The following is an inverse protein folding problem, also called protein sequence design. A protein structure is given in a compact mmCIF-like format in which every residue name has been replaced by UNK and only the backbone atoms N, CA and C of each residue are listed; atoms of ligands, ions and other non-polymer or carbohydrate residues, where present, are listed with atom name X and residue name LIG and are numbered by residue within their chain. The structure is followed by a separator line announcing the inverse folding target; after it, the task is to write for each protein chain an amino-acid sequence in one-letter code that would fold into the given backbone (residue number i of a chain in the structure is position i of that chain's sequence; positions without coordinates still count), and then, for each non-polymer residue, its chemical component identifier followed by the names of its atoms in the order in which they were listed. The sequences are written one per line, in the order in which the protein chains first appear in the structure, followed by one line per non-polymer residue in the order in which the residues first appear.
data_IF_598575278035
#
_entry.id   IF_598575278035
#
_cell.length_a   1.000
_cell.length_b   1.000
_cell.length_c   1.000
_cell.angle_alpha   90.00
_cell.angle_beta   90.00
_cell.angle_gamma   90.00
#
_symmetry.space_group_name_H-M   'P 1'
#
loop_
_entity.id
_entity.type
_entity.pdbx_description
1 polymer ?
#
# COMPACT_ATOMS: atom_id res chain seq x y z
N UNK A 1 -11.49 -4.01 -5.50
CA UNK A 1 -11.71 -3.10 -4.03
C UNK A 1 -11.22 -1.89 -4.19
N UNK A 2 -11.76 -1.43 -3.10
CA UNK A 2 -10.69 -0.04 -3.10
C UNK A 2 -10.64 0.05 -1.09
N UNK A 3 -9.41 0.52 -0.84
CA UNK A 3 -9.41 1.13 0.59
C UNK A 3 -10.69 2.11 0.77
N UNK A 4 -11.60 1.70 1.71
CA UNK A 4 -12.55 2.93 1.67
C UNK A 4 -12.33 3.29 2.83
N UNK A 5 -11.70 3.10 4.43
CA UNK A 5 -11.63 3.76 5.62
C UNK A 5 -10.08 2.76 6.23
N UNK A 6 -9.38 4.00 6.12
CA UNK A 6 -7.97 3.69 7.02
C UNK A 6 -7.96 4.40 8.99
N UNK A 7 -7.13 3.50 9.36
CA UNK A 7 -7.14 3.87 10.74
C UNK A 7 -5.24 3.94 10.94
N UNK A 8 -4.80 5.02 11.56
CA UNK A 8 -3.36 4.53 11.51
C UNK A 8 -3.03 5.36 13.59
N UNK A 9 -2.43 4.73 13.64
CA UNK A 9 -1.81 5.10 15.14
C UNK A 9 -0.17 5.01 15.39
N UNK A 10 0.84 6.00 15.60
CA UNK A 10 1.82 6.41 16.06
C UNK A 10 2.55 5.75 14.16
N UNK A 11 1.79 6.38 13.36
CA UNK A 11 3.03 5.90 12.11
C UNK A 11 3.32 7.18 11.45
N UNK A 12 4.99 7.35 11.55
CA UNK A 12 5.27 8.17 11.33
C UNK A 12 5.50 9.62 12.02
N UNK A 13 4.89 10.35 11.05
CA UNK A 13 4.80 11.77 11.77
C UNK A 13 3.22 11.75 12.72
N UNK A 14 2.49 10.61 12.30
CA UNK A 14 1.01 10.79 12.69
C UNK A 14 0.87 10.44 14.00
N UNK A 15 0.19 10.49 14.83
CA UNK A 15 -0.12 10.19 16.68
C UNK A 15 -0.99 9.24 15.88
N UNK A 16 -2.31 9.96 15.61
CA UNK A 16 -3.47 9.32 15.09
C UNK A 16 -3.83 9.79 13.49
N UNK A 17 -5.02 8.96 12.76
CA UNK A 17 -4.93 9.20 11.79
C UNK A 17 -6.66 8.14 11.53
N UNK A 18 -7.71 8.85 11.05
CA UNK A 18 -9.12 7.64 11.62
C UNK A 18 -9.58 8.70 10.09
N UNK A 19 -9.73 8.30 8.62
CA UNK A 19 -10.77 8.99 7.87
C UNK A 19 -10.82 7.92 6.82
N UNK A 20 -11.86 8.07 6.18
CA UNK A 20 -12.75 7.76 5.16
C UNK A 20 -12.18 7.95 3.90
N UNK A 21 -11.86 7.08 3.04
CA UNK A 21 -11.25 7.59 1.26
C UNK A 21 -12.40 6.62 0.41
N UNK A 22 -12.33 7.38 -0.66
CA UNK A 22 -13.26 7.66 -1.86
C UNK A 22 -12.68 7.04 -2.49
N UNK A 23 -13.74 6.72 -3.95
CA UNK A 23 -12.93 6.16 -5.17
C UNK A 23 -11.63 6.95 -5.93
N UNK A 24 -11.59 7.52 -5.46
CA UNK A 24 -10.55 8.93 -5.76
C UNK A 24 -10.29 9.87 -4.72
N UNK A 25 -9.32 10.12 -4.65
CA UNK A 25 -8.92 11.04 -2.98
C UNK A 25 -7.53 12.25 -3.59
N UNK A 26 -7.84 13.03 -2.99
CA UNK A 26 -6.59 14.11 -3.42
C UNK A 26 -6.17 14.67 -1.99
N UNK A 27 -4.84 14.11 -1.90
CA UNK A 27 -4.42 14.99 -0.38
C UNK A 27 -3.49 16.52 -0.61
N UNK A 28 -3.93 17.23 -0.18
CA UNK A 28 -2.92 18.51 -0.48
C UNK A 28 -3.00 18.76 0.91
N UNK A 29 -2.05 20.02 1.14
CA UNK A 29 -1.13 20.35 2.32
C UNK A 29 -0.07 21.20 2.01
N UNK A 30 0.86 21.77 2.53
CA UNK A 30 1.93 22.15 2.74
C UNK A 30 3.23 21.25 2.80
N UNK A 31 4.04 20.95 2.38
CA UNK A 31 5.35 20.75 2.15
C UNK A 31 5.66 19.84 3.69
N UNK A 32 6.03 19.07 3.79
CA UNK A 32 6.34 18.19 5.09
C UNK A 32 5.33 18.12 5.91
N UNK A 33 3.61 18.06 5.60
CA UNK A 33 2.38 17.78 6.32
C UNK A 33 2.33 16.48 6.41
N UNK A 34 3.24 15.75 6.28
CA UNK A 34 3.03 13.92 6.07
C UNK A 34 2.13 13.53 4.84
N UNK A 35 1.97 13.87 3.67
CA UNK A 35 1.52 13.26 2.44
C UNK A 35 1.82 12.18 2.18
N UNK A 36 3.11 12.40 2.05
CA UNK A 36 4.04 11.26 1.27
C UNK A 36 4.14 9.76 2.71
N UNK A 37 4.35 10.36 3.80
CA UNK A 37 3.77 9.57 5.11
C UNK A 37 2.37 8.24 5.26
N UNK A 38 1.27 9.35 4.68
CA UNK A 38 -0.05 8.87 4.66
C UNK A 38 0.26 7.94 3.41
N UNK A 39 0.62 8.25 2.48
CA UNK A 39 0.49 7.36 0.80
C UNK A 39 1.66 5.97 1.26
N UNK A 40 3.16 6.10 2.71
CA UNK A 40 3.81 4.67 2.49
C UNK A 40 2.77 3.68 3.16
N UNK A 41 2.14 3.85 3.70
CA UNK A 41 1.05 3.22 4.49
C UNK A 41 0.71 1.85 3.16
N UNK A 42 0.14 2.44 2.42
CA UNK A 42 0.02 1.57 1.26
C UNK A 42 0.53 0.72 0.55
N UNK A 43 1.92 1.17 0.66
CA UNK A 43 3.36 0.93 0.06
C UNK A 43 3.50 -0.33 1.21
N UNK A 44 3.77 -0.19 2.55
CA UNK A 44 4.12 -0.78 3.41
C UNK A 44 3.21 -1.96 3.55
N UNK A 45 1.87 -2.24 3.30
CA UNK A 45 1.27 -3.42 3.41
C UNK A 45 1.56 -3.87 1.97
N UNK A 46 1.77 -3.30 1.01
CA UNK A 46 2.29 -3.99 -0.43
C UNK A 46 3.44 -4.59 -0.04
N UNK A 47 4.05 -4.40 0.26
CA UNK A 47 5.68 -4.45 0.51
C UNK A 47 5.47 -5.69 1.37
N UNK A 48 4.61 -5.96 2.63
CA UNK A 48 3.99 -7.07 3.15
C UNK A 48 3.48 -8.22 2.41
N UNK A 49 2.88 -8.00 1.68
CA UNK A 49 2.20 -8.98 0.60
C UNK A 49 2.79 -9.38 -0.62
N UNK A 50 3.65 -8.54 -1.29
CA UNK A 50 4.31 -9.00 -2.46
C UNK A 50 5.20 -10.23 -2.38
N UNK A 51 5.28 -11.14 -3.28
CA UNK A 51 6.27 -11.80 -3.72
C UNK A 51 7.36 -11.83 -3.26
N UNK A 52 8.37 -12.16 -2.25
CA UNK A 52 9.59 -12.03 -1.38
C UNK A 52 9.46 -10.91 -0.64
N UNK A 53 8.62 -10.47 -0.20
CA UNK A 53 8.26 -9.44 0.67
C UNK A 53 8.16 -9.79 2.06
N UNK A 54 7.38 -9.59 3.25
CA UNK A 54 7.26 -9.64 4.74
C UNK A 54 7.03 -8.72 5.47
N UNK A 55 6.64 -9.15 6.59
CA UNK A 55 6.87 -7.40 7.86
C UNK A 55 8.26 -7.30 7.65
N UNK A 56 8.99 -7.98 8.35
CA UNK A 56 10.95 -7.77 8.35
C UNK A 56 11.28 -7.07 7.70
N UNK A 57 10.87 -7.06 5.90
CA UNK A 57 11.95 -6.77 4.92
C UNK A 57 10.94 -5.42 4.30
N UNK A 58 10.01 -4.91 4.78
CA UNK A 58 9.05 -3.67 4.60
C UNK A 58 9.63 -2.76 5.80
N UNK A 59 10.26 -3.50 6.69
CA UNK A 59 10.49 -2.43 7.88
C UNK A 59 11.91 -2.05 7.98
N UNK A 60 12.65 -3.29 7.63
CA UNK A 60 13.83 -3.29 6.80
C UNK A 60 14.18 -2.57 6.07
N UNK A 61 13.16 -2.54 4.89
CA UNK A 61 13.45 -1.07 3.53
C UNK A 61 13.43 0.19 4.31
N UNK A 62 12.63 0.58 5.42
CA UNK A 62 12.40 1.85 5.80
C UNK A 62 13.31 2.23 6.85
N UNK A 63 14.25 1.31 7.45
CA UNK A 63 15.30 1.93 7.92
C UNK A 63 15.17 1.32 9.39
N UNK A 64 14.35 0.45 10.09
CA UNK A 64 13.73 -0.20 10.56
C UNK A 64 12.54 0.40 11.49
N UNK A 65 11.94 -0.12 12.90
CA UNK A 65 10.34 0.62 13.26
C UNK A 65 10.67 1.87 13.94
N UNK A 66 12.17 2.22 14.48
CA UNK A 66 11.97 3.39 14.71
C UNK A 66 12.27 4.79 13.96
N UNK A 67 12.11 4.07 12.53
CA UNK A 67 11.79 5.36 11.63
C UNK A 67 10.12 5.01 11.05
N UNK A 68 9.77 4.29 11.19
CA UNK A 68 8.56 3.93 11.39
C UNK A 68 7.53 4.74 12.18
N UNK A 69 7.90 4.45 13.23
CA UNK A 69 7.04 4.77 15.07
C UNK A 69 7.15 6.35 14.77
N UNK A 70 6.39 6.57 15.74
CA UNK A 70 5.92 8.51 15.89
C UNK A 70 6.55 8.73 17.41
N UNK A 71 7.78 9.78 16.43
CA UNK A 71 8.86 9.98 17.83
C UNK A 71 7.65 11.01 18.98
N UNK A 72 6.50 11.36 18.71
CA UNK A 72 5.46 12.30 19.86
C UNK A 72 5.19 10.84 20.14
N UNK A 73 5.14 9.89 20.29
CA UNK A 73 4.35 8.41 21.20
C UNK A 73 5.05 8.14 22.43
N UNK A 74 4.77 8.58 23.15
CA UNK A 74 5.92 8.47 24.91
C UNK A 74 5.10 7.47 25.87
N UNK A 75 3.90 7.39 25.78
CA UNK A 75 3.64 6.70 26.06
C UNK A 75 2.90 4.89 25.69
N UNK A 76 2.30 4.35 24.58
CA UNK A 76 2.38 3.37 23.55
C UNK A 76 2.80 3.61 22.70
N UNK A 77 4.32 2.99 22.30
CA UNK A 77 4.68 3.29 21.29
C UNK A 77 4.63 2.21 20.56
N UNK A 78 3.40 1.82 19.90
CA UNK A 78 3.20 0.66 19.08
C UNK A 78 2.66 1.42 17.42
N UNK A 79 2.79 0.83 16.60
CA UNK A 79 2.31 1.42 15.44
C UNK A 79 1.46 0.63 15.20
N UNK A 80 -0.02 0.82 14.75
CA UNK A 80 -1.37 0.43 14.26
C UNK A 80 -1.37 0.65 12.93
N UNK A 81 -1.61 -0.14 12.11
CA UNK A 81 -2.16 0.19 10.55
C UNK A 81 -3.98 -0.69 10.92
N UNK A 82 -4.60 0.07 10.53
CA UNK A 82 -6.14 -0.77 10.17
C UNK A 82 -6.91 -0.09 9.00
N UNK A 83 -6.81 -1.10 7.80
CA UNK A 83 -7.76 -0.77 6.80
C UNK A 83 -9.17 -1.45 6.56
N UNK A 84 -10.03 -0.65 6.07
CA UNK A 84 -11.38 -1.31 5.99
C UNK A 84 -10.90 -1.50 4.17
N UNK A 85 -11.44 -2.41 3.34
CA UNK A 85 -11.99 -2.75 2.43
C UNK A 85 -13.07 -2.57 1.91
N UNK A 86 -13.87 -2.32 0.41
CA UNK A 86 -15.21 -2.26 0.30
C UNK A 86 -14.78 -2.33 -1.70
N UNK A 87 -16.39 -2.87 -2.16
CA UNK A 87 -16.35 -3.04 -3.58
C UNK A 87 -16.36 -1.04 -4.36
N UNK A 88 -16.85 -0.31 -3.27
CA UNK A 88 -16.50 0.93 -3.76
C UNK A 88 -16.73 2.02 -2.20
N UNK A 89 -16.72 3.24 -2.63
CA UNK A 89 -16.90 3.92 -1.23
C UNK A 89 -18.14 3.97 -0.77
N UNK A 90 -19.27 4.00 -1.42
CA UNK A 90 -20.65 3.89 -0.91
C UNK A 90 -21.34 2.46 -0.50
N UNK A 91 -20.75 1.25 -0.55
CA UNK A 91 -20.52 -0.01 -0.43
C UNK A 91 -20.80 -0.49 1.03
N UNK A 92 -20.64 -1.20 1.77
CA UNK A 92 -20.26 -2.28 3.00
C UNK A 92 -18.70 -3.03 2.80
N UNK A 93 -18.44 -2.70 3.93
CA UNK A 93 -17.00 -3.20 4.20
C UNK A 93 -16.93 -4.35 4.11
N UNK A 94 -15.96 -5.28 2.78
CA UNK A 94 -16.05 -6.22 2.47
C UNK A 94 -15.08 -6.84 3.63
N UNK A 95 -13.95 -6.35 3.88
CA UNK A 95 -12.66 -6.66 4.36
C UNK A 95 -12.44 -5.67 5.38
N UNK A 96 -11.62 -6.07 6.50
CA UNK A 96 -10.81 -5.37 7.56
C UNK A 96 -9.90 -6.38 7.86
N UNK A 97 -8.83 -5.44 7.72
CA UNK A 97 -7.11 -5.74 8.18
C UNK A 97 -6.66 -4.97 9.14
N UNK A 98 -5.99 -5.72 9.89
CA UNK A 98 -5.28 -4.86 11.72
C UNK A 98 -4.23 -5.01 11.70
N UNK A 99 -3.22 -4.32 11.61
CA UNK A 99 -1.70 -4.87 12.16
C UNK A 99 -1.97 -3.91 13.31
N UNK A 100 -0.41 -4.37 14.43
CA UNK A 100 -0.04 -3.63 15.39
C UNK A 100 1.48 -4.41 15.75
N UNK A 101 2.10 -3.91 15.79
CA UNK A 101 3.72 -3.68 15.55
C UNK A 101 4.22 -2.94 17.03
N UNK A 102 5.35 -3.84 17.29
CA UNK A 102 6.34 -2.97 18.53
C UNK A 102 7.71 -3.45 18.76
N UNK A 103 8.48 -2.98 18.60
CA UNK A 103 10.01 -3.44 19.13
C UNK A 103 10.08 -4.17 20.19
N UNK A 104 10.84 -5.13 20.36
CA UNK A 104 11.23 -5.77 21.90
C UNK A 104 11.91 -4.98 22.42
N UNK A 105 11.63 -4.97 23.67
CA UNK A 105 12.35 -3.96 24.82
C UNK A 105 14.01 -4.58 25.36
N UNK A 106 13.79 -6.25 25.16
CA UNK A 106 15.18 -6.62 25.61
C UNK A 106 15.79 -7.69 24.57
N UNK A 107 17.42 -7.77 24.48
CA UNK A 107 17.74 -8.83 23.41
C UNK A 107 17.96 -7.75 21.97
N UNK A 108 17.62 -8.76 21.06
CA UNK A 108 18.30 -8.80 19.55
C UNK A 108 17.26 -7.45 19.11
N UNK A 109 16.43 -6.86 19.74
CA UNK A 109 15.77 -5.62 19.50
C UNK A 109 14.59 -5.78 17.63
N UNK A 110 14.45 -7.37 18.36
CA UNK A 110 13.48 -7.93 16.84
C UNK A 110 11.81 -7.23 17.28
N UNK A 111 11.43 -6.87 16.18
CA UNK A 111 10.16 -6.58 15.34
C UNK A 111 8.94 -7.67 15.35
N UNK A 112 8.40 -7.16 16.48
CA UNK A 112 7.22 -8.79 16.56
C UNK A 112 5.39 -7.69 16.27
N UNK A 113 4.53 -8.70 16.34
CA UNK A 113 3.15 -8.26 16.37
C UNK A 113 2.72 -8.02 17.58
N UNK A 114 2.07 -7.20 18.04
CA UNK A 114 1.07 -7.21 19.25
C UNK A 114 -0.10 -7.44 18.91
N UNK A 115 -0.51 -7.36 17.49
CA UNK A 115 -1.68 -8.20 16.97
C UNK A 115 -1.92 -8.43 15.58
N UNK A 116 -2.11 -9.24 15.03
CA UNK A 116 -2.73 -9.33 13.26
C UNK A 116 -4.18 -9.87 13.52
N UNK A 117 -5.02 -9.48 13.34
CA UNK A 117 -6.81 -9.49 12.91
C UNK A 117 -7.38 -9.23 11.73
N UNK A 118 -8.49 -10.00 11.26
CA UNK A 118 -8.87 -10.07 9.67
C UNK A 118 -10.03 -10.15 10.21
N UNK A 119 -11.32 -9.50 9.65
CA UNK A 119 -12.43 -9.58 9.09
C UNK A 119 -13.07 -9.79 7.89
N UNK A 120 -14.17 -10.94 7.67
CA UNK A 120 -15.03 -10.68 6.05
C UNK A 120 -16.20 -10.05 7.21
N UNK A 121 -16.87 -8.91 6.46
CA UNK A 121 -17.78 -7.95 6.92
C UNK A 121 -17.57 -7.98 8.71
N UNK A 122 -18.72 -8.28 9.08
CA UNK A 122 -18.63 -8.40 10.69
C UNK A 122 -17.95 -9.91 11.11
N UNK A 123 -17.59 -11.09 10.44
CA UNK A 123 -16.87 -12.17 10.77
C UNK A 123 -15.70 -11.69 11.20
N UNK A 124 -15.14 -12.18 12.20
CA UNK A 124 -13.54 -12.01 12.39
C UNK A 124 -13.41 -13.42 12.18
N UNK A 125 -12.13 -13.69 11.08
CA UNK A 125 -11.64 -14.73 10.38
C UNK A 125 -10.45 -15.68 11.08
N UNK A 126 -9.46 -13.99 11.00
CA UNK A 126 -8.42 -14.24 12.20
C UNK A 126 -8.43 -13.38 13.46
N UNK A 127 -7.65 -13.59 14.64
CA UNK A 127 -7.28 -13.01 15.74
C UNK A 127 -6.10 -13.69 16.79
N UNK A 128 -4.71 -13.05 15.82
CA UNK A 128 -3.93 -13.82 16.87
C UNK A 128 -2.74 -12.11 17.70
N UNK A 129 -2.04 -12.69 18.78
CA UNK A 129 -1.78 -13.64 19.02
C UNK A 129 -2.41 -14.75 19.55
N UNK A 130 -1.99 -16.25 19.16
CA UNK A 130 -2.67 -17.60 19.79
C UNK A 130 -1.80 -18.44 20.61
N UNK A 131 -2.55 -19.46 21.22
CA UNK A 131 -1.92 -20.60 21.99
C UNK A 131 -0.08 -20.70 21.18
N UNK A 132 -0.29 -20.84 19.77
CA UNK A 132 0.92 -21.38 19.27
C UNK A 132 1.87 -20.54 19.47
N UNK A 133 1.62 -18.95 19.30
CA UNK A 133 2.02 -17.49 19.10
C UNK A 133 3.13 -17.27 20.42
N UNK A 134 2.06 -17.70 21.71
CA UNK A 134 3.26 -18.04 22.91
C UNK A 134 3.73 -19.00 23.13
N UNK A 135 3.65 -20.01 22.51
CA UNK A 135 4.81 -21.03 22.65
C UNK A 135 5.80 -20.74 21.83
N UNK A 136 5.56 -19.97 20.60
CA UNK A 136 6.78 -19.78 19.80
C UNK A 136 6.63 -18.91 19.14
N UNK A 137 7.17 -17.41 20.25
CA UNK A 137 7.19 -15.63 19.76
C UNK A 137 7.93 -15.81 18.22
N UNK A 138 8.77 -16.25 17.48
CA UNK A 138 9.47 -16.17 16.17
C UNK A 138 8.30 -16.35 15.28
N UNK A 139 7.07 -16.81 15.56
CA UNK A 139 5.83 -16.52 14.96
C UNK A 139 5.24 -14.56 14.49
N UNK A 140 5.67 -14.14 15.84
CA UNK A 140 5.42 -13.24 15.54
C UNK A 140 6.13 -11.88 14.94
N UNK A 141 7.12 -12.77 14.39
CA UNK A 141 7.94 -12.14 13.17
C UNK A 141 7.48 -11.78 12.07
N UNK A 142 6.43 -12.65 11.69
CA UNK A 142 5.56 -13.11 10.41
C UNK A 142 4.08 -12.84 10.22
N UNK A 143 3.60 -12.00 9.71
CA UNK A 143 2.52 -12.07 9.25
C UNK A 143 1.67 -13.13 8.77
N UNK A 144 0.65 -13.47 8.96
CA UNK A 144 -0.67 -14.83 8.34
C UNK A 144 -0.25 -14.30 6.95
N UNK A 145 -0.77 -13.02 6.69
CA UNK A 145 -0.71 -11.95 5.46
C UNK A 145 0.20 -12.58 4.25
N UNK A 146 1.45 -12.77 4.40
CA UNK A 146 2.62 -12.93 3.73
C UNK A 146 2.61 -14.36 3.73
N UNK A 147 2.15 -15.24 4.77
CA UNK A 147 2.24 -17.05 4.72
C UNK A 147 1.45 -17.95 3.99
N UNK A 148 1.83 -17.89 2.57
CA UNK A 148 0.66 -18.84 1.51
C UNK A 148 -0.06 -19.33 2.24
N UNK A 149 0.37 -20.12 3.16
CA UNK A 149 -0.68 -21.44 3.62
C UNK A 149 -1.41 -21.13 4.65
N UNK A 150 -1.45 -19.84 5.55
CA UNK A 150 -2.20 -19.51 6.44
C UNK A 150 -2.94 -18.35 6.20
N UNK A 151 -2.59 -17.63 4.49
CA UNK A 151 -3.68 -16.70 4.11
C UNK A 151 -4.96 -17.26 3.55
N UNK A 152 -5.44 -18.65 3.20
CA UNK A 152 -6.11 -19.19 2.60
C UNK A 152 -7.64 -18.43 2.37
N UNK A 153 -7.94 -18.40 3.94
CA UNK A 153 -9.53 -17.41 4.02
C UNK A 153 -9.52 -16.19 3.19
N UNK A 154 -8.36 -15.50 3.45
CA UNK A 154 -8.27 -14.25 2.98
C UNK A 154 -7.89 -13.89 2.10
N UNK A 155 -6.92 -15.11 1.38
CA UNK A 155 -5.72 -14.46 0.46
C UNK A 155 -6.42 -13.89 -0.73
N UNK A 156 -7.25 -12.85 -0.78
CA UNK A 156 -8.22 -11.66 -1.72
C UNK A 156 -7.44 -10.64 -0.73
N UNK A 157 -7.62 -10.49 0.11
CA UNK A 157 -6.87 -8.93 0.85
C UNK A 157 -5.18 -9.07 0.56
N UNK A 158 -4.38 -10.17 0.65
CA UNK A 158 -3.30 -10.07 -0.07
C UNK A 158 -2.73 -9.83 -1.61
N UNK A 159 -3.47 -10.06 -2.43
CA UNK A 159 -3.93 -10.44 -3.65
C UNK A 159 -4.00 -8.65 -3.70
N UNK A 160 -5.27 -7.68 -3.12
CA UNK A 160 -5.40 -6.58 -3.21
C UNK A 160 -4.01 -5.81 -2.75
N UNK A 161 -3.42 -5.94 -1.66
CA UNK A 161 -2.48 -4.99 -1.46
C UNK A 161 -1.39 -5.21 -2.33
N UNK A 162 -0.88 -6.59 -2.48
CA UNK A 162 -0.21 -6.62 -3.74
C UNK A 162 -0.25 -5.71 -4.83
N UNK A 163 -1.17 -5.74 -5.27
CA UNK A 163 -2.15 -4.94 -6.68
C UNK A 163 -1.43 -3.48 -6.43
N UNK A 164 -1.54 -2.89 -5.12
CA UNK A 164 -1.19 -1.18 -5.14
C UNK A 164 0.00 -0.71 -5.54
N UNK A 165 0.21 0.27 -6.45
CA UNK A 165 0.65 0.68 -7.33
C UNK A 165 1.55 1.82 -6.63
N UNK A 166 2.61 2.37 -7.11
CA UNK A 166 2.94 4.00 -6.31
C UNK A 166 4.27 4.12 -7.57
N UNK A 167 3.58 5.41 -8.24
CA UNK A 167 4.37 5.84 -10.00
C UNK A 167 4.88 7.19 -9.13
N UNK A 168 5.84 7.32 -9.64
CA UNK A 168 6.95 8.29 -9.87
C UNK A 168 7.42 8.26 -11.01
N UNK A 169 6.42 9.23 -11.89
CA UNK A 169 7.29 9.52 -13.16
C UNK A 169 8.33 9.63 -13.00
N UNK A 170 9.53 9.75 -13.92
CA UNK A 170 10.01 10.80 -14.13
C UNK A 170 10.29 10.65 -15.75
N UNK A 171 9.89 12.02 -16.46
CA UNK A 171 9.54 12.40 -17.70
C UNK A 171 10.65 11.84 -18.45
N UNK A 172 12.32 11.98 -18.29
CA UNK A 172 13.04 11.77 -19.35
C UNK A 172 13.20 10.01 -19.17
N UNK A 173 12.78 9.26 -17.98
CA UNK A 173 12.51 7.75 -18.44
C UNK A 173 11.39 7.52 -19.29
N UNK A 174 10.51 8.23 -18.58
CA UNK A 174 9.30 7.61 -20.19
C UNK A 174 10.03 8.14 -21.15
N UNK A 175 10.49 9.23 -22.04
CA UNK A 175 10.51 9.62 -22.81
C UNK A 175 11.45 8.56 -23.61
N UNK A 176 12.72 8.50 -22.89
CA UNK A 176 13.98 8.02 -23.43
C UNK A 176 14.54 6.69 -22.98
N UNK A 177 13.61 5.29 -22.96
CA UNK A 177 13.52 4.14 -22.24
C UNK A 177 14.75 3.28 -22.71
N UNK A 178 15.03 3.38 -23.67
CA UNK A 178 16.53 2.93 -24.15
C UNK A 178 17.59 3.60 -23.37
N UNK A 179 17.81 4.64 -23.26
CA UNK A 179 18.97 5.46 -22.77
C UNK A 179 19.27 4.98 -21.53
N UNK A 180 17.89 4.60 -20.68
CA UNK A 180 18.66 4.07 -19.49
C UNK A 180 18.57 2.94 -19.21
N UNK A 181 19.57 1.87 -20.16
CA UNK A 181 19.77 0.22 -19.72
C UNK A 181 20.12 -0.06 -18.62
N UNK A 182 19.55 -1.10 -18.34
CA UNK A 182 19.32 -1.87 -16.66
C UNK A 182 18.40 -2.64 -16.72
N UNK A 183 19.22 -3.53 -15.57
CA UNK A 183 17.38 -4.69 -14.97
C UNK A 183 16.26 -3.34 -15.02
N UNK A 184 15.08 -4.21 -14.95
CA UNK A 184 14.14 -3.35 -14.71
C UNK A 184 13.43 -3.98 -13.20
N UNK A 185 13.13 -2.39 -12.69
CA UNK A 185 12.81 -2.21 -10.74
C UNK A 185 11.82 -3.16 -10.93
N UNK A 186 11.73 -3.89 -10.01
CA UNK A 186 9.98 -4.49 -9.62
C UNK A 186 9.01 -3.52 -9.30
N UNK A 187 8.05 -3.38 -10.18
CA UNK A 187 6.68 -2.91 -9.88
C UNK A 187 6.70 -1.48 -10.81
N UNK A 188 7.92 -1.31 -11.68
CA UNK A 188 8.50 0.07 -12.69
C UNK A 188 8.36 1.04 -11.70
N UNK A 189 8.48 1.40 -10.81
CA UNK A 189 8.46 3.00 -9.96
C UNK A 189 7.96 4.17 -10.61
N UNK A 190 9.22 4.14 -11.25
CA UNK A 190 9.74 5.51 -12.00
C UNK A 190 9.06 5.31 -13.38
N UNK A 191 8.15 4.35 -14.20
CA UNK A 191 7.58 4.59 -15.29
C UNK A 191 8.35 4.18 -16.56
N UNK A 192 9.61 3.79 -16.28
CA UNK A 192 10.19 3.25 -17.55
C UNK A 192 9.81 2.72 -19.20
N UNK A 193 8.73 1.79 -18.01
CA UNK A 193 7.77 0.66 -19.12
C UNK A 193 6.34 0.73 -19.28
N UNK A 194 6.22 2.36 -18.99
CA UNK A 194 4.69 3.42 -18.61
C UNK A 194 4.53 3.11 -19.93
N UNK A 195 4.70 3.48 -20.79
CA UNK A 195 4.87 3.48 -22.64
C UNK A 195 4.30 2.35 -23.39
N UNK A 196 5.24 1.33 -22.89
CA UNK A 196 5.11 -0.22 -23.24
C UNK A 196 3.92 -0.78 -22.84
N UNK A 197 3.37 -0.46 -21.72
CA UNK A 197 2.09 -0.59 -20.57
C UNK A 197 1.11 -0.18 -21.36
N UNK A 198 0.80 0.82 -21.68
CA UNK A 198 0.12 1.58 -22.49
C UNK A 198 -0.03 0.84 -23.99
N UNK A 199 0.86 0.66 -24.87
CA UNK A 199 0.71 -0.12 -25.66
C UNK A 199 0.48 -1.48 -26.17
N UNK A 200 0.58 -2.64 -24.97
CA UNK A 200 0.31 -3.54 -24.47
C UNK A 200 -1.62 -3.18 -24.16
N UNK A 201 -1.92 -2.34 -23.90
CA UNK A 201 -3.62 -2.38 -23.76
C UNK A 201 -4.84 -2.56 -24.86
N UNK A 202 -5.43 -3.55 -24.80
CA UNK A 202 -6.42 -3.56 -26.03
C UNK A 202 -6.78 -2.32 -27.11
N UNK A 203 -6.59 -2.32 -28.42
CA UNK A 203 -6.59 -1.31 -28.77
C UNK A 203 -7.93 -0.51 -28.38
N UNK A 204 -9.57 -1.01 -28.32
CA UNK A 204 -10.38 -0.40 -28.34
C UNK A 204 -10.94 0.14 -26.93
N UNK A 205 -9.72 -0.40 -25.50
CA UNK A 205 -9.67 -0.46 -24.38
C UNK A 205 -8.94 1.34 -24.63
N UNK A 206 -7.82 0.89 -25.25
CA UNK A 206 -6.73 2.57 -25.34
C UNK A 206 -7.77 3.68 -26.12
N UNK A 207 -8.28 3.60 -26.82
CA UNK A 207 -9.23 4.32 -28.10
C UNK A 207 -9.61 5.16 -26.87
N UNK A 208 -10.30 4.31 -26.23
CA UNK A 208 -11.65 5.07 -25.34
C UNK A 208 -11.01 5.48 -24.55
N UNK A 209 -10.05 4.99 -24.01
CA UNK A 209 -8.88 5.91 -22.77
C UNK A 209 -8.60 7.21 -23.34
N UNK A 210 -8.22 7.19 -24.41
CA UNK A 210 -7.29 8.54 -25.27
C UNK A 210 -8.38 9.33 -25.71
N UNK A 211 -9.18 8.88 -25.86
CA UNK A 211 -10.83 10.26 -26.25
C UNK A 211 -11.30 10.73 -25.33
N UNK A 212 -11.20 10.12 -23.85
CA UNK A 212 -11.65 10.28 -22.23
C UNK A 212 -10.89 11.14 -22.11
N UNK A 213 -9.52 11.45 -22.20
CA UNK A 213 -8.49 11.96 -21.91
C UNK A 213 -8.25 13.31 -22.62
N UNK A 214 -8.75 13.32 -23.89
CA UNK A 214 -8.26 14.15 -24.87
C UNK A 214 -9.63 15.25 -25.12
N UNK A 215 -11.31 14.51 -24.84
CA UNK A 215 -12.31 15.29 -24.33
C UNK A 215 -11.90 16.15 -23.16
N UNK A 216 -10.84 15.34 -21.81
CA UNK A 216 -10.92 16.21 -20.33
C UNK A 216 -9.76 17.32 -20.45
N UNK A 217 -8.68 17.29 -21.15
CA UNK A 217 -7.65 17.79 -21.88
C UNK A 217 -8.04 19.19 -22.72
N UNK A 218 -9.11 18.98 -23.57
CA UNK A 218 -10.14 20.46 -24.31
C UNK A 218 -10.27 21.38 -23.39
N UNK A 219 -10.96 21.20 -22.49
CA UNK A 219 -11.25 22.26 -21.21
C UNK A 219 -10.03 23.19 -21.00
N UNK A 220 -8.53 22.80 -20.52
CA UNK A 220 -7.40 23.93 -20.76
C UNK A 220 -6.85 23.82 -21.73
N UNK A 221 -7.08 23.27 -22.69
CA UNK A 221 -5.92 23.97 -24.27
C UNK A 221 -7.36 23.29 -25.52
N UNK A 222 -7.74 23.75 -25.53
CA UNK A 222 -8.65 23.40 -26.68
C UNK A 222 -8.48 22.86 -28.00
N UNK A 223 -7.31 23.30 -28.39
CA UNK A 223 -6.41 23.17 -29.77
C UNK A 223 -5.96 21.73 -29.57
N UNK A 224 -5.63 21.06 -28.17
CA UNK A 224 -5.39 19.77 -28.60
C UNK A 224 -6.57 18.54 -28.90
N UNK A 225 -6.26 17.95 -30.00
CA UNK A 225 -7.05 16.95 -31.26
C UNK A 225 -6.72 15.94 -31.04
N UNK A 226 -7.35 15.14 -31.56
CA UNK A 226 -6.40 13.75 -32.17
C UNK A 226 -5.57 13.11 -31.07
N UNK A 227 -5.54 13.05 -29.77
CA UNK A 227 -4.53 12.11 -29.38
C UNK A 227 -3.98 10.80 -30.36
N UNK A 228 -3.46 10.35 -30.90
CA UNK A 228 -2.56 9.05 -31.18
C UNK A 228 -2.21 8.76 -30.72
N UNK A 229 -1.18 7.18 -30.28
CA UNK A 229 -0.56 6.45 -30.68
C UNK A 229 0.66 6.98 -31.59
N UNK A 230 2.14 7.74 -30.94
CA UNK A 230 2.96 7.73 -32.14
C UNK A 230 3.78 6.66 -31.91
#
# INVERSE_FOLDING_TARGET
MIVSHIVLKNWRNFQSVDVELGNRVFLVGPNASGKSNFLDVFRFLRDIAKPGGGLQKAISDRGGLSKIRCLAARRNPNVEIEVSLAKSATKETLWKYAIGIKQEGSGRHDTLLTYEKVWKGNQQVLTRPDSNDVQDKLRLTQTHLEQISLNQEFREISKFFDSVQYLHLIPQLVRYPSAFPGPTIPGDPYGRNFLERVARTTEKKRERLLKKIEEALRVAVPQLKNLTET
#
